data_IF_160203752944
#
_entry.id   IF_160203752944
#
_cell.length_a   1.000
_cell.length_b   1.000
_cell.length_c   1.000
_cell.angle_alpha   90.00
_cell.angle_beta   90.00
_cell.angle_gamma   90.00
#
_symmetry.space_group_name_H-M   'P 1'
#
loop_
_entity.id
_entity.type
_entity.pdbx_description
1 polymer ?
#
# COMPACT_ATOMS: atom_id res chain seq x y z
N UNK A 1 13.06 -1.54 5.21
CA UNK A 1 13.83 -0.65 3.73
C UNK A 1 14.32 0.87 4.44
N UNK A 2 14.99 1.01 5.84
CA UNK A 2 15.51 2.38 5.86
C UNK A 2 14.30 3.36 5.60
N UNK A 3 12.82 3.43 6.04
CA UNK A 3 12.07 4.23 5.31
C UNK A 3 12.05 5.71 6.45
N UNK A 4 12.62 5.80 7.38
CA UNK A 4 13.07 7.03 8.09
C UNK A 4 14.53 7.72 7.97
N UNK A 5 15.16 6.81 7.59
CA UNK A 5 16.27 7.54 7.08
C UNK A 5 16.15 8.53 5.75
N UNK A 6 15.31 7.59 4.71
CA UNK A 6 14.47 7.74 3.56
C UNK A 6 13.74 9.18 3.60
N UNK A 7 13.26 9.63 4.84
CA UNK A 7 12.86 11.04 5.43
C UNK A 7 13.22 11.83 5.53
N UNK A 8 14.59 11.35 6.54
CA UNK A 8 15.45 12.21 7.01
C UNK A 8 16.57 12.76 5.76
N UNK A 9 16.37 12.25 4.61
CA UNK A 9 17.07 12.63 3.20
C UNK A 9 16.08 13.29 2.51
N UNK A 10 14.91 13.11 2.56
CA UNK A 10 13.82 13.09 1.43
C UNK A 10 13.18 14.81 2.02
N UNK A 11 13.37 15.18 3.40
CA UNK A 11 12.11 15.78 4.59
C UNK A 11 11.20 15.99 4.23
N UNK A 12 10.54 14.65 4.14
CA UNK A 12 9.01 13.94 3.93
C UNK A 12 9.28 12.40 4.48
N UNK A 13 8.04 11.64 4.76
CA UNK A 13 8.26 10.63 4.71
C UNK A 13 7.53 10.11 3.17
N UNK A 14 8.36 8.82 3.10
CA UNK A 14 8.33 8.27 1.41
C UNK A 14 6.72 7.74 1.23
N UNK A 15 6.14 8.39 0.13
CA UNK A 15 4.85 8.23 -0.12
C UNK A 15 4.34 7.09 -1.36
N UNK A 16 3.65 6.17 -1.30
CA UNK A 16 3.03 5.58 -2.33
C UNK A 16 1.71 6.00 -3.01
N UNK A 17 1.52 6.30 -4.00
CA UNK A 17 0.50 6.50 -4.51
C UNK A 17 0.31 5.00 -5.38
N UNK A 18 -1.09 5.02 -5.70
CA UNK A 18 -1.64 3.77 -6.12
C UNK A 18 -2.91 3.92 -6.76
N UNK A 19 -3.65 2.71 -7.53
CA UNK A 19 -5.26 2.45 -7.82
C UNK A 19 -5.84 1.61 -6.68
N UNK A 20 -6.98 1.38 -5.81
CA UNK A 20 -7.40 -0.08 -5.34
C UNK A 20 -7.77 -0.80 -5.93
N UNK A 21 -7.65 -1.72 -5.80
CA UNK A 21 -7.68 -3.31 -6.67
C UNK A 21 -8.13 -4.05 -5.40
N UNK A 22 -9.48 -4.87 -6.21
CA UNK A 22 -10.18 -5.88 -5.59
C UNK A 22 -9.45 -6.71 -5.32
N UNK A 23 -8.98 -7.33 -3.81
CA UNK A 23 -7.98 -8.38 -3.53
C UNK A 23 -8.67 -9.18 -3.06
N UNK A 24 -8.12 -10.53 -2.32
CA UNK A 24 -8.82 -11.19 -1.78
C UNK A 24 -9.77 -11.37 -0.81
N UNK A 25 -9.82 -9.98 -0.34
CA UNK A 25 -11.07 -9.55 0.99
C UNK A 25 -10.81 -10.31 2.57
N UNK A 26 -9.74 -10.63 2.59
CA UNK A 26 -9.58 -11.87 3.48
C UNK A 26 -9.41 -10.98 5.05
N UNK A 27 -9.12 -9.91 4.68
CA UNK A 27 -9.17 -8.85 5.98
C UNK A 27 -10.32 -8.48 6.71
N UNK A 28 -11.36 -8.83 5.80
CA UNK A 28 -12.88 -8.61 6.14
C UNK A 28 -13.01 -9.55 7.89
N UNK A 29 -12.32 -10.33 7.58
CA UNK A 29 -12.29 -11.52 8.83
C UNK A 29 -11.94 -10.76 10.26
N UNK A 30 -10.95 -10.35 10.04
CA UNK A 30 -10.09 -9.46 11.19
C UNK A 30 -10.58 -7.98 11.34
N UNK A 31 -11.87 -7.50 11.25
CA UNK A 31 -12.51 -6.37 11.27
C UNK A 31 -11.99 -5.15 11.24
N UNK A 32 -10.93 -5.45 10.58
CA UNK A 32 -10.47 -3.93 9.62
C UNK A 32 -10.57 -3.71 8.24
N UNK A 33 -11.01 -2.57 7.58
CA UNK A 33 -10.78 -2.27 6.36
C UNK A 33 -9.72 -2.53 5.59
N UNK A 34 -9.77 -3.65 4.57
CA UNK A 34 -7.70 -3.24 3.92
C UNK A 34 -8.21 -3.10 2.65
N UNK A 35 -7.59 -2.57 1.97
CA UNK A 35 -7.19 -2.09 0.46
C UNK A 35 -5.79 -2.85 -0.07
N UNK A 36 -6.51 -3.49 -1.11
CA UNK A 36 -5.16 -3.86 -2.16
C UNK A 36 -4.98 -2.72 -2.80
N UNK A 37 -3.52 -2.01 -3.38
CA UNK A 37 -2.88 -0.81 -3.74
C UNK A 37 -2.20 -1.47 -5.31
N UNK A 38 -2.30 -1.33 -6.20
CA UNK A 38 -1.51 -1.20 -7.66
C UNK A 38 -0.53 0.38 -7.79
N UNK A 39 1.03 0.17 -7.54
CA UNK A 39 1.86 1.14 -7.88
C UNK A 39 2.45 0.91 -9.02
N UNK A 40 2.71 2.02 -9.63
CA UNK A 40 4.41 1.55 -10.28
C UNK A 40 5.42 2.59 -9.88
N UNK A 41 5.73 2.97 -9.06
CA UNK A 41 6.28 3.46 -8.17
C UNK A 41 7.29 2.80 -7.01
N UNK A 42 8.77 3.36 -7.20
CA UNK A 42 9.66 2.68 -6.16
C UNK A 42 8.63 2.05 -4.41
N UNK A 43 9.29 0.98 -4.28
CA UNK A 43 8.64 0.20 -2.82
C UNK A 43 9.48 0.39 -1.98
N UNK A 44 9.71 0.56 -0.82
CA UNK A 44 10.72 -0.07 0.02
C UNK A 44 10.62 -1.10 -0.02
N UNK A 45 11.81 -1.68 0.74
CA UNK A 45 12.19 -3.24 0.58
C UNK A 45 10.60 -4.30 1.12
N UNK A 46 10.64 -5.56 0.99
CA UNK A 46 9.47 -6.22 1.08
C UNK A 46 9.39 -6.17 3.05
N UNK A 47 8.43 -6.52 3.32
CA UNK A 47 8.41 -6.19 4.86
C UNK A 47 6.72 -5.16 5.48
N UNK A 48 6.99 -5.56 6.53
CA UNK A 48 5.23 -4.71 6.89
C UNK A 48 6.18 -3.33 7.89
N UNK A 49 5.41 -2.18 7.51
CA UNK A 49 5.28 -0.41 7.62
C UNK A 49 4.34 -0.13 8.91
N UNK A 50 4.68 0.88 9.70
CA UNK A 50 3.44 1.74 9.57
C UNK A 50 3.47 2.86 8.98
N UNK A 51 2.50 3.32 8.79
CA UNK A 51 2.01 4.43 7.19
C UNK A 51 0.89 5.17 7.82
N UNK A 52 0.98 5.87 7.13
CA UNK A 52 -0.66 6.59 7.00
C UNK A 52 -1.62 6.59 5.49
N UNK A 53 -2.71 5.93 5.41
CA UNK A 53 -3.20 6.08 4.33
C UNK A 53 -3.89 7.43 4.27
N UNK A 54 -4.07 7.96 3.02
CA UNK A 54 -5.02 9.17 2.37
C UNK A 54 -5.55 8.68 1.16
N UNK A 55 -6.77 8.86 1.53
CA UNK A 55 -7.61 8.81 0.13
C UNK A 55 -7.79 9.99 -0.44
N UNK A 56 -7.08 9.33 -1.81
CA UNK A 56 -7.26 10.88 -2.64
C UNK A 56 -8.55 10.62 -3.91
N UNK A 57 -10.15 11.58 -2.89
CA UNK A 57 -10.84 11.59 -4.28
C UNK A 57 -11.09 11.99 -5.11
N UNK A 58 -11.26 11.71 -6.70
CA UNK A 58 -11.43 12.17 -8.18
C UNK A 58 -12.57 13.07 -8.28
N UNK A 59 -13.74 12.85 -7.15
CA UNK A 59 -15.03 13.57 -7.99
C UNK A 59 -15.88 14.83 -7.00
N UNK A 60 -15.17 15.23 -5.70
CA UNK A 60 -15.63 16.47 -5.18
C UNK A 60 -15.81 16.74 -3.52
N UNK A 61 -15.28 17.90 -2.87
CA UNK A 61 -15.40 18.37 -1.48
C UNK A 61 -15.84 17.21 -0.47
N UNK A 62 -15.33 15.92 -0.59
CA UNK A 62 -15.49 15.67 0.83
C UNK A 62 -13.63 15.57 1.23
N UNK A 63 -13.32 16.25 2.48
CA UNK A 63 -12.33 16.42 3.05
C UNK A 63 -11.25 15.53 2.93
N UNK A 64 -9.73 15.65 2.58
CA UNK A 64 -8.91 14.20 2.50
C UNK A 64 -8.62 14.02 4.08
N UNK A 65 -8.57 12.40 3.84
CA UNK A 65 -8.63 11.86 5.65
C UNK A 65 -7.88 11.14 5.36
N UNK A 66 -6.78 10.90 6.27
CA UNK A 66 -5.78 10.65 6.68
C UNK A 66 -5.93 9.58 7.75
N UNK A 67 -5.84 8.45 7.55
CA UNK A 67 -5.58 7.18 8.62
C UNK A 67 -4.35 6.62 8.81
N UNK A 68 -3.88 6.30 10.53
CA UNK A 68 -2.77 5.38 10.72
C UNK A 68 -3.36 4.00 10.11
N UNK A 69 -2.58 3.71 9.26
CA UNK A 69 -2.49 1.93 8.91
C UNK A 69 -1.46 1.25 8.97
N UNK A 70 -1.15 0.07 8.72
CA UNK A 70 -0.47 -0.85 8.37
C UNK A 70 -0.15 -1.33 6.76
N UNK A 71 0.93 -1.03 6.10
CA UNK A 71 1.53 -1.42 5.01
C UNK A 71 2.02 -2.91 4.88
N UNK A 72 1.31 -3.46 4.28
CA UNK A 72 2.08 -5.03 4.06
C UNK A 72 2.95 -5.05 2.45
N UNK A 73 4.40 -4.92 2.37
CA UNK A 73 5.11 -4.77 1.21
C UNK A 73 5.68 -6.32 1.00
N UNK A 74 5.21 -6.83 -0.47
CA UNK A 74 6.12 -7.75 -1.19
C UNK A 74 5.09 -8.89 -1.54
N UNK A 75 5.65 -9.46 -2.07
CA UNK A 75 5.07 -10.62 -2.84
C UNK A 75 4.61 -12.29 -1.93
N UNK A 76 3.61 -12.50 -1.54
CA UNK A 76 2.75 -13.86 -0.72
C UNK A 76 3.45 -14.96 -1.89
N UNK A 77 4.17 -15.64 -1.77
CA UNK A 77 4.81 -16.98 -2.61
C UNK A 77 3.90 -18.11 -2.40
N UNK A 78 3.02 -17.83 -1.71
CA UNK A 78 1.97 -19.23 -1.77
C UNK A 78 0.83 -18.68 -2.91
N UNK A 79 0.86 -17.48 -3.22
CA UNK A 79 -0.18 -17.07 -4.64
C UNK A 79 0.58 -17.25 -6.24
N UNK A 80 1.25 -18.39 -6.17
CA UNK A 80 1.31 -18.23 -8.19
C UNK A 80 0.07 -18.48 -8.22
N UNK A 81 -0.26 -17.17 -8.89
CA UNK A 81 -1.48 -17.61 -10.61
C UNK A 81 -0.34 -17.20 -11.43
N UNK A 82 -0.14 -18.38 -12.46
CA UNK A 82 1.27 -18.60 -13.33
C UNK A 82 0.74 -17.66 -14.27
N UNK A 83 1.77 -17.81 -15.60
CA UNK A 83 1.51 -16.49 -16.39
C UNK A 83 2.76 -15.33 -16.23
N UNK A 84 3.27 -15.20 -16.48
CA UNK A 84 4.45 -13.71 -16.67
C UNK A 84 4.70 -12.57 -16.45
N UNK A 85 5.09 -11.68 -15.72
CA UNK A 85 5.06 -10.44 -16.40
C UNK A 85 3.70 -9.49 -16.12
N UNK A 86 3.77 -8.79 -14.40
CA UNK A 86 3.33 -7.98 -13.59
C UNK A 86 3.96 -8.03 -12.50
N UNK A 87 4.57 -6.87 -11.35
CA UNK A 87 4.53 -6.76 -10.20
C UNK A 87 3.68 -6.69 -9.54
N UNK A 88 3.37 -7.55 -8.48
CA UNK A 88 2.16 -7.62 -7.67
C UNK A 88 1.64 -6.66 -7.15
N UNK A 89 0.63 -6.98 -6.53
CA UNK A 89 -0.23 -5.80 -5.91
C UNK A 89 0.31 -6.13 -4.33
N UNK A 90 0.08 -4.46 -3.81
CA UNK A 90 0.74 -4.43 -2.21
C UNK A 90 -0.66 -4.12 -1.48
N UNK A 91 -0.44 -4.98 -0.23
CA UNK A 91 -1.75 -4.46 0.63
C UNK A 91 -1.38 -3.62 1.99
N UNK A 92 -2.41 -2.47 2.16
CA UNK A 92 -2.25 -1.34 3.02
C UNK A 92 -3.62 -1.91 4.15
#
# INVERSE_FOLDING_TARGET
GAVERAADLLGRHYAVAGTVEHGAARGRKLGFPTANVASAGLLPLPGVYACYLLRLDRGGHHELRCWPAVANLGTNPTFSAGTAGTPAGTTL
#
